data_IF_246065585240
#
_entry.id   IF_246065585240
#
_cell.length_a   1.000
_cell.length_b   1.000
_cell.length_c   1.000
_cell.angle_alpha   90.00
_cell.angle_beta   90.00
_cell.angle_gamma   90.00
#
_symmetry.space_group_name_H-M   'P 1'
#
loop_
_entity.id
_entity.type
_entity.pdbx_description
1 polymer ?
#
# COMPACT_ATOMS: atom_id res chain seq x y z
N UNK A 1 -42.31 23.48 -50.07
CA UNK A 1 -40.69 23.17 -50.44
C UNK A 1 -40.50 23.22 -48.62
N UNK A 2 -39.96 22.37 -48.06
CA UNK A 2 -38.32 22.67 -47.18
C UNK A 2 -38.30 24.24 -46.37
N UNK A 3 -38.38 23.83 -45.21
CA UNK A 3 -37.45 23.21 -44.19
C UNK A 3 -37.71 23.48 -42.92
N UNK A 4 -37.12 21.78 -42.31
CA UNK A 4 -37.00 22.07 -40.78
C UNK A 4 -35.94 23.39 -40.22
N UNK A 5 -36.05 23.16 -38.75
CA UNK A 5 -35.29 23.49 -37.89
C UNK A 5 -35.45 23.47 -36.20
N UNK A 6 -34.96 21.80 -36.22
CA UNK A 6 -35.46 21.97 -34.80
C UNK A 6 -34.19 22.83 -33.43
N UNK A 7 -35.03 23.38 -32.53
CA UNK A 7 -33.65 24.09 -31.68
C UNK A 7 -33.52 23.23 -30.61
N UNK A 8 -32.56 22.03 -30.07
CA UNK A 8 -32.49 21.66 -29.09
C UNK A 8 -31.74 22.30 -27.79
N UNK A 9 -32.48 22.25 -26.87
CA UNK A 9 -32.09 23.03 -25.80
C UNK A 9 -30.99 22.00 -25.23
N UNK A 10 -29.64 22.46 -25.25
CA UNK A 10 -28.73 22.12 -24.48
C UNK A 10 -28.68 22.74 -22.87
N UNK A 11 -29.22 21.99 -21.92
CA UNK A 11 -28.69 22.28 -20.58
C UNK A 11 -27.26 22.00 -20.36
N UNK A 12 -26.80 22.77 -19.84
CA UNK A 12 -25.04 22.26 -19.53
C UNK A 12 -25.79 21.90 -18.10
N UNK A 13 -24.96 20.19 -17.95
CA UNK A 13 -24.61 19.22 -16.70
C UNK A 13 -23.42 20.15 -16.22
N UNK A 14 -23.45 21.04 -15.86
CA UNK A 14 -22.64 21.37 -14.61
C UNK A 14 -22.19 19.88 -13.76
N UNK A 15 -20.84 19.14 -14.37
CA UNK A 15 -20.33 17.97 -13.76
C UNK A 15 -19.28 18.21 -12.56
N UNK A 16 -20.07 18.66 -11.29
CA UNK A 16 -19.51 18.72 -9.80
C UNK A 16 -18.07 18.42 -9.89
N UNK A 17 -17.40 19.14 -9.88
CA UNK A 17 -15.90 19.33 -8.72
C UNK A 17 -15.82 18.23 -7.64
N UNK A 18 -15.68 17.06 -7.86
CA UNK A 18 -15.10 16.42 -6.84
C UNK A 18 -14.04 16.85 -5.90
N UNK A 19 -13.99 17.89 -5.13
CA UNK A 19 -12.95 17.67 -4.17
C UNK A 19 -11.11 17.59 -4.29
N UNK A 20 -10.88 18.68 -4.12
CA UNK A 20 -9.62 18.75 -3.77
C UNK A 20 -9.53 18.86 -2.46
N UNK A 21 -9.40 17.67 -1.84
CA UNK A 21 -9.15 17.50 -0.24
C UNK A 21 -7.97 16.58 -0.27
N UNK A 22 -6.81 17.36 0.06
CA UNK A 22 -5.63 16.26 0.19
C UNK A 22 -5.64 15.88 1.55
N UNK A 23 -6.10 14.59 1.54
CA UNK A 23 -5.93 14.00 2.65
C UNK A 23 -4.18 12.77 2.25
N UNK A 24 -3.41 12.97 3.93
CA UNK A 24 -2.00 12.42 3.42
C UNK A 24 -2.54 10.74 2.94
N UNK A 25 -2.56 10.25 1.74
CA UNK A 25 -2.98 9.07 0.86
C UNK A 25 -3.75 9.24 -0.06
N UNK A 26 -3.94 10.70 -1.00
CA UNK A 26 -4.09 10.50 -2.32
C UNK A 26 -2.82 9.57 -3.37
N UNK A 27 -2.08 9.07 -3.34
CA UNK A 27 -0.82 8.84 -3.65
C UNK A 27 -0.60 7.41 -3.19
N UNK A 28 -0.76 6.50 -4.02
CA UNK A 28 -0.29 5.16 -3.43
C UNK A 28 1.27 5.23 -2.80
N UNK A 29 1.85 5.73 -3.37
CA UNK A 29 3.62 6.36 -2.52
C UNK A 29 3.30 6.70 -1.26
N UNK A 30 2.47 7.95 -1.14
CA UNK A 30 2.40 8.64 0.25
C UNK A 30 2.50 7.81 1.27
N UNK A 31 1.80 6.63 0.99
CA UNK A 31 1.47 5.43 1.92
C UNK A 31 2.59 4.80 2.56
N UNK A 32 3.95 4.78 1.98
CA UNK A 32 5.29 4.40 2.20
C UNK A 32 6.18 5.62 3.13
N UNK A 33 5.67 6.76 2.81
CA UNK A 33 6.23 7.77 3.93
C UNK A 33 5.68 8.19 4.94
N UNK A 34 4.43 7.03 4.42
CA UNK A 34 3.47 7.71 6.12
C UNK A 34 4.13 6.50 6.98
N UNK A 35 4.19 5.08 6.67
CA UNK A 35 4.67 3.83 7.16
C UNK A 35 6.16 4.13 6.98
N UNK A 36 7.28 5.20 6.65
CA UNK A 36 8.47 5.31 7.27
C UNK A 36 8.20 6.25 8.75
N UNK A 37 7.29 6.87 8.68
CA UNK A 37 7.69 7.45 9.79
C UNK A 37 6.80 6.96 11.27
N UNK A 38 5.74 5.87 10.84
CA UNK A 38 5.46 4.84 11.66
C UNK A 38 6.91 4.21 12.48
N UNK A 39 7.47 3.59 11.37
CA UNK A 39 8.89 2.72 12.18
C UNK A 39 9.99 3.92 12.32
N UNK A 40 10.31 5.23 12.42
CA UNK A 40 11.13 5.76 13.03
C UNK A 40 10.78 6.44 14.17
N UNK A 41 9.06 6.33 14.96
CA UNK A 41 8.68 6.10 15.67
C UNK A 41 8.72 5.16 16.44
N UNK A 42 9.30 4.95 17.62
CA UNK A 42 9.25 3.36 18.60
C UNK A 42 7.92 2.89 19.03
N UNK A 43 7.02 3.38 18.07
CA UNK A 43 5.21 2.91 18.12
C UNK A 43 5.33 2.13 16.86
N UNK A 44 4.85 0.89 16.49
CA UNK A 44 4.67 0.69 15.44
C UNK A 44 3.17 -0.21 15.59
N UNK A 45 2.17 0.44 16.68
CA UNK A 45 0.83 0.32 16.49
C UNK A 45 0.00 0.46 15.34
N UNK A 46 0.27 1.63 14.94
CA UNK A 46 -0.03 2.19 13.46
C UNK A 46 0.00 1.63 12.35
N UNK A 47 0.72 0.81 12.03
CA UNK A 47 1.07 0.01 11.15
C UNK A 47 0.80 -1.07 10.22
N UNK A 48 -0.39 -1.73 10.75
CA UNK A 48 -1.52 -2.50 10.24
C UNK A 48 -1.98 -2.13 9.57
N UNK A 49 -2.63 -0.03 9.88
CA UNK A 49 -3.73 0.56 8.88
C UNK A 49 -3.58 0.75 7.55
N UNK A 50 -1.97 0.55 7.43
CA UNK A 50 -1.49 1.18 5.52
C UNK A 50 -1.80 -0.18 5.09
N UNK A 51 -1.73 -1.68 5.64
CA UNK A 51 -1.91 -3.01 4.93
C UNK A 51 -3.56 -3.06 4.71
N UNK A 52 -4.31 -3.84 3.58
CA UNK A 52 -5.55 -4.41 3.06
C UNK A 52 -5.96 -5.41 3.95
N UNK A 53 -7.35 -4.82 4.07
CA UNK A 53 -8.01 -6.21 5.11
C UNK A 53 -7.65 -7.69 5.16
N UNK A 54 -7.14 -7.76 3.83
CA UNK A 54 -6.86 -9.17 4.08
C UNK A 54 -5.71 -9.54 3.76
N UNK A 55 -4.54 -8.53 3.89
CA UNK A 55 -3.04 -8.68 4.53
C UNK A 55 -3.18 -9.22 5.89
N UNK A 56 -4.37 -7.87 6.50
CA UNK A 56 -3.93 -7.91 7.84
C UNK A 56 -4.47 -9.27 8.88
N UNK A 57 -5.13 -10.20 8.01
CA UNK A 57 -6.12 -11.60 8.19
C UNK A 57 -5.08 -12.15 8.29
N UNK A 58 -4.11 -12.20 7.00
CA UNK A 58 -3.11 -13.54 6.49
C UNK A 58 -1.91 -13.51 7.92
N UNK A 59 -1.50 -12.25 7.95
CA UNK A 59 -0.92 -12.06 9.53
C UNK A 59 -1.40 -12.38 10.76
N UNK A 60 -2.64 -12.32 10.68
CA UNK A 60 -3.27 -13.04 12.20
C UNK A 60 -2.83 -14.39 12.07
N UNK A 61 -3.33 -14.92 10.55
CA UNK A 61 -3.14 -16.78 10.81
C UNK A 61 -1.80 -16.89 10.76
N UNK A 62 -0.56 -15.99 10.18
CA UNK A 62 0.67 -16.32 10.48
C UNK A 62 1.20 -16.66 12.01
N UNK A 63 0.83 -15.50 12.37
CA UNK A 63 0.81 -15.23 13.78
C UNK A 63 0.28 -16.37 14.78
N UNK A 64 -0.94 -16.96 14.68
CA UNK A 64 -1.52 -17.94 15.37
C UNK A 64 -0.78 -19.62 14.82
N UNK A 65 -0.05 -19.29 13.50
CA UNK A 65 0.75 -20.86 13.34
C UNK A 65 2.30 -20.14 14.25
N UNK A 66 2.97 -19.32 13.94
CA UNK A 66 4.28 -18.95 14.45
C UNK A 66 4.35 -17.81 14.99
N UNK A 67 3.83 -18.20 16.15
CA UNK A 67 3.75 -17.34 17.67
C UNK A 67 4.83 -16.66 17.34
N UNK A 68 4.82 -15.04 17.59
CA UNK A 68 6.13 -14.14 17.65
C UNK A 68 6.20 -13.60 18.79
N UNK A 69 6.99 -13.73 20.02
CA UNK A 69 7.31 -13.91 21.15
C UNK A 69 7.06 -12.36 21.89
N UNK A 70 6.92 -10.91 20.58
CA UNK A 70 6.74 -9.93 21.13
C UNK A 70 6.18 -8.83 19.54
N UNK A 71 5.24 -8.36 20.92
CA UNK A 71 4.15 -7.40 20.06
C UNK A 71 4.80 -6.66 19.17
N UNK A 72 6.31 -6.34 19.37
CA UNK A 72 6.68 -5.19 18.05
C UNK A 72 7.15 -5.96 17.05
N UNK A 73 7.40 -7.02 17.00
CA UNK A 73 8.07 -8.38 15.80
C UNK A 73 6.71 -8.79 14.75
N UNK A 74 5.17 -8.07 15.27
CA UNK A 74 3.91 -8.69 14.91
C UNK A 74 3.96 -8.12 12.81
N UNK A 75 4.67 -6.99 13.08
CA UNK A 75 5.09 -6.65 11.71
C UNK A 75 6.36 -6.30 10.96
N UNK A 76 7.27 -7.20 11.29
CA UNK A 76 8.96 -6.92 10.39
C UNK A 76 8.11 -6.41 8.96
N UNK A 77 7.95 -5.81 8.41
CA UNK A 77 8.18 -5.36 7.38
C UNK A 77 10.08 -4.70 7.39
N UNK A 78 10.75 -5.26 7.32
CA UNK A 78 12.25 -5.11 7.26
C UNK A 78 12.47 -3.81 6.08
N UNK A 79 11.41 -3.60 5.18
CA UNK A 79 11.92 -2.80 3.81
C UNK A 79 11.35 -0.90 4.37
N UNK A 80 11.16 -1.47 6.20
CA UNK A 80 10.35 0.41 6.47
C UNK A 80 11.46 0.17 7.79
N UNK A 81 13.10 -0.02 7.79
CA UNK A 81 13.52 0.00 9.11
C UNK A 81 14.21 1.50 9.42
N UNK A 82 14.51 1.74 10.14
CA UNK A 82 14.81 3.45 10.78
C UNK A 82 15.66 3.77 10.89
N UNK A 83 15.79 5.15 9.36
CA UNK A 83 16.33 5.27 8.51
C UNK A 83 16.94 4.80 7.31
N UNK A 84 16.15 4.35 6.93
CA UNK A 84 16.09 3.60 5.49
C UNK A 84 15.22 4.70 4.87
N UNK A 85 16.05 5.03 3.53
CA UNK A 85 15.12 6.07 2.44
C UNK A 85 15.74 5.47 1.03
N UNK A 86 14.88 5.69 0.69
CA UNK A 86 14.77 5.61 -1.11
C UNK A 86 14.32 6.74 -2.01
N UNK A 87 14.39 5.87 -2.97
CA UNK A 87 14.31 6.97 -4.83
C UNK A 87 12.65 6.55 -4.88
N UNK A 88 11.77 7.16 -5.35
CA UNK A 88 10.62 7.05 -6.41
C UNK A 88 11.01 6.17 -8.08
N UNK A 89 11.18 4.89 -8.19
CA UNK A 89 11.69 4.89 -9.37
C UNK A 89 10.30 4.63 -10.62
N UNK A 90 8.65 4.18 -10.17
CA UNK A 90 7.71 3.98 -10.48
C UNK A 90 6.60 4.41 -9.68
N UNK A 91 5.82 4.90 -10.13
CA UNK A 91 3.86 5.02 -9.55
C UNK A 91 3.20 4.18 -10.84
N UNK A 92 2.76 3.17 -10.77
CA UNK A 92 1.49 3.02 -12.00
C UNK A 92 0.29 2.48 -11.06
N UNK A 93 -0.71 3.49 -11.82
CA UNK A 93 -2.13 3.55 -11.12
C UNK A 93 -3.04 2.68 -12.38
N UNK A 94 -3.97 1.99 -11.76
CA UNK A 94 -4.86 0.96 -12.60
C UNK A 94 -6.13 0.92 -11.86
N UNK A 95 -6.71 1.64 -11.92
CA UNK A 95 -8.72 1.79 -11.20
C UNK A 95 -7.81 1.78 -9.31
N UNK A 96 -8.68 0.74 -8.65
CA UNK A 96 -8.03 0.52 -7.24
C UNK A 96 -6.89 -0.50 -7.15
N UNK A 97 -6.20 -0.33 -8.35
CA UNK A 97 -4.57 -1.09 -8.03
C UNK A 97 -3.83 -0.10 -8.29
N UNK A 98 -2.38 -0.38 -8.14
CA UNK A 98 -1.59 0.31 -8.09
C UNK A 98 -0.26 -0.36 -7.85
N UNK A 99 0.84 -0.66 -8.46
CA UNK A 99 2.34 -0.73 -8.37
C UNK A 99 3.63 0.20 -8.14
N UNK A 100 4.11 0.32 -7.06
CA UNK A 100 5.03 1.36 -6.55
C UNK A 100 6.08 0.54 -6.88
N UNK A 101 7.16 1.26 -6.96
CA UNK A 101 8.65 0.73 -7.36
C UNK A 101 9.70 1.96 -6.78
N UNK A 102 10.37 1.63 -5.80
CA UNK A 102 11.04 1.94 -5.57
C UNK A 102 12.71 1.65 -5.41
N UNK A 103 13.70 2.45 -4.29
CA UNK A 103 14.77 1.90 -4.74
C UNK A 103 15.39 2.77 -3.24
N UNK A 104 16.36 1.57 -2.81
CA UNK A 104 16.84 1.98 -0.98
C UNK A 104 18.18 2.87 -1.71
N UNK A 105 18.22 3.96 -1.06
CA UNK A 105 19.00 5.08 -1.31
C UNK A 105 20.37 4.60 -0.11
N UNK A 106 19.31 4.17 1.03
CA UNK A 106 20.11 4.31 2.14
C UNK A 106 19.25 3.20 3.23
N UNK A 107 19.63 2.76 4.29
CA UNK A 107 18.88 1.04 4.75
C UNK A 107 20.41 0.82 5.72
N UNK A 108 19.97 0.16 6.91
CA UNK A 108 20.45 -0.19 7.78
C UNK A 108 21.40 -1.59 7.68
N UNK A 109 20.80 -2.21 6.70
CA UNK A 109 21.42 -3.65 6.14
C UNK A 109 22.09 -3.22 4.48
N UNK A 110 23.13 -3.39 4.86
CA UNK A 110 24.21 -2.81 3.69
C UNK A 110 23.40 -3.47 2.52
N UNK A 111 23.40 -4.64 2.75
CA UNK A 111 22.95 -5.49 1.25
C UNK A 111 21.25 -5.20 0.89
N UNK A 112 20.86 -4.34 1.32
CA UNK A 112 19.40 -3.62 0.58
C UNK A 112 19.71 -2.00 0.17
N UNK A 113 20.95 -1.31 0.37
CA UNK A 113 21.35 -0.93 -0.13
C UNK A 113 21.10 -0.90 -1.91
N UNK A 114 20.63 0.40 -2.77
CA UNK A 114 20.31 -0.24 -4.30
C UNK A 114 19.39 -1.31 -4.71
N UNK A 115 19.19 -1.53 -3.34
CA UNK A 115 17.84 -2.98 -3.73
C UNK A 115 16.76 -2.28 -4.29
N UNK A 116 15.99 -2.55 -5.41
CA UNK A 116 15.06 -2.02 -5.78
C UNK A 116 13.84 -2.81 -5.40
N UNK A 117 12.40 -2.89 -5.05
CA UNK A 117 11.36 -3.19 -4.63
C UNK A 117 10.16 -2.89 -4.87
N UNK A 118 9.23 -3.44 -5.62
CA UNK A 118 7.94 -3.34 -5.23
C UNK A 118 6.56 -3.49 -4.37
N UNK A 119 6.02 -2.81 -4.72
CA UNK A 119 4.66 -2.56 -3.67
C UNK A 119 3.90 -2.70 -4.28
N UNK A 120 2.97 -3.85 -3.93
CA UNK A 120 1.38 -4.25 -4.72
C UNK A 120 0.60 -3.45 -3.70
N UNK A 121 -0.15 -2.47 -4.54
CA UNK A 121 -1.24 -1.39 -3.84
C UNK A 121 -2.54 -1.66 -4.04
N UNK A 122 -3.98 -1.17 -2.93
CA UNK A 122 -4.65 -1.70 -3.33
C UNK A 122 -5.72 -0.70 -2.71
N UNK A 123 -6.92 -0.08 -3.34
CA UNK A 123 -7.51 1.22 -2.66
C UNK A 123 -8.84 0.52 -2.26
N UNK A 124 -9.07 0.83 -0.61
CA UNK A 124 -10.28 0.26 0.18
C UNK A 124 -10.26 1.78 1.33
N UNK A 125 -11.50 1.58 1.60
CA UNK A 125 -12.13 2.95 2.21
C UNK A 125 -11.48 3.84 1.90
N UNK A 126 -11.36 4.68 0.35
CA UNK A 126 -10.83 5.57 0.16
C UNK A 126 -9.48 6.12 0.34
N UNK A 127 -8.98 4.97 0.94
CA UNK A 127 -7.30 5.26 0.86
C UNK A 127 -6.20 4.10 0.61
N UNK A 128 -5.26 4.73 -0.34
CA UNK A 128 -4.88 3.30 -1.11
C UNK A 128 -3.70 2.51 0.67
N UNK A 129 -3.58 1.02 0.50
CA UNK A 129 -3.21 0.10 1.09
C UNK A 129 -1.90 -0.85 0.21
N UNK A 130 -1.18 -0.99 1.48
CA UNK A 130 -0.31 -2.43 0.67
C UNK A 130 -1.12 -3.91 0.64
N UNK A 131 -0.91 -4.29 -0.34
CA UNK A 131 -1.20 -5.31 -0.40
C UNK A 131 -0.04 -6.71 -0.27
N UNK A 132 -0.62 -7.67 0.06
CA UNK A 132 0.70 -8.39 0.16
C UNK A 132 -0.24 -9.83 1.03
N UNK A 133 -1.49 -9.63 1.04
CA UNK A 133 -1.92 -11.03 1.31
C UNK A 133 -2.04 -12.61 0.48
N UNK A 134 -1.20 -12.63 -0.81
CA UNK A 134 -1.01 -13.66 -1.62
C UNK A 134 0.70 -14.09 -0.99
N UNK A 135 1.65 -13.09 -0.63
CA UNK A 135 2.74 -13.37 -0.73
C UNK A 135 3.08 -13.60 0.87
N UNK A 136 1.99 -13.43 2.13
CA UNK A 136 1.81 -14.36 3.22
C UNK A 136 1.04 -15.55 3.14
N UNK A 137 0.40 -15.61 2.24
CA UNK A 137 -0.14 -17.27 2.04
C UNK A 137 0.58 -18.09 1.98
N UNK A 138 1.15 -17.79 1.01
CA UNK A 138 2.45 -18.47 0.38
C UNK A 138 3.20 -18.72 1.26
N UNK A 139 3.58 -17.70 2.10
CA UNK A 139 4.46 -17.95 3.26
C UNK A 139 4.06 -19.17 4.38
N UNK A 140 2.19 -19.10 4.49
CA UNK A 140 1.72 -19.99 5.51
C UNK A 140 1.76 -21.37 4.96
N UNK A 141 1.76 -21.08 3.57
CA UNK A 141 1.79 -22.85 2.99
C UNK A 141 2.98 -23.34 3.11
N UNK A 142 4.18 -22.60 2.99
CA UNK A 142 5.24 -23.41 2.81
C UNK A 142 5.83 -23.87 4.36
N UNK A 143 5.55 -23.14 5.32
CA UNK A 143 5.72 -22.82 6.96
C UNK A 143 4.83 -24.57 7.50
N UNK A 144 3.42 -24.74 6.96
CA UNK A 144 2.69 -26.12 7.44
C UNK A 144 3.37 -27.04 5.98
N UNK A 145 4.08 -26.94 5.18
CA UNK A 145 4.34 -28.07 4.67
C UNK A 145 6.27 -28.56 5.31
N UNK A 146 6.71 -27.49 5.68
CA UNK A 146 7.75 -28.07 6.79
C UNK A 146 7.78 -28.11 8.31
N UNK A 147 6.76 -28.48 8.71
CA UNK A 147 6.06 -29.16 10.19
C UNK A 147 5.42 -30.46 10.01
N UNK A 148 5.10 -30.42 8.39
CA UNK A 148 4.60 -32.05 8.44
C UNK A 148 5.76 -32.88 8.07
#
# INVERSE_FOLDING_TARGET
MKKYFRGLYAIPVACILFGCGGSSGDRPRDVLDAMQKIFSSDDFSGAKKFYTKGTRSAFDDLDKLNPRSRKEEAIPDGRFAKGARWELLDESIQGDSAKVRIKYTKHPVENNKGLEVSFNMKKEDDGWKIDMEKEIRETISLIKKMKK
#
